data_IF_935135136038
#
_entry.id   IF_935135136038
#
_cell.length_a   1.000
_cell.length_b   1.000
_cell.length_c   1.000
_cell.angle_alpha   90.00
_cell.angle_beta   90.00
_cell.angle_gamma   90.00
#
_symmetry.space_group_name_H-M   'P 1'
#
loop_
_entity.id
_entity.type
_entity.pdbx_description
1 polymer ?
#
# COMPACT_ATOMS: atom_id res chain seq x y z
N UNK A 1 15.10 -12.29 0.23
CA UNK A 1 14.30 -10.82 0.87
C UNK A 1 15.58 -10.23 1.71
N UNK A 2 16.84 -10.27 1.25
CA UNK A 2 17.27 -10.07 2.21
C UNK A 2 17.89 -8.29 2.63
N UNK A 3 17.48 -7.68 3.78
CA UNK A 3 17.77 -6.39 3.77
C UNK A 3 18.38 -5.07 3.14
N UNK A 4 17.54 -5.26 2.28
CA UNK A 4 17.34 -3.87 1.53
C UNK A 4 17.76 -2.83 2.16
N UNK A 5 17.02 -2.95 3.74
CA UNK A 5 16.60 -1.70 4.60
C UNK A 5 17.68 -1.68 5.83
N UNK A 6 18.85 -2.68 5.56
CA UNK A 6 20.19 -2.39 6.46
C UNK A 6 20.60 -1.10 6.59
N UNK A 7 21.02 -0.39 5.15
CA UNK A 7 21.71 0.82 5.35
C UNK A 7 20.50 2.01 5.75
N UNK A 8 19.23 1.52 6.12
CA UNK A 8 18.39 2.68 6.32
C UNK A 8 18.07 2.79 8.08
N UNK A 9 18.10 1.50 8.73
CA UNK A 9 17.97 0.87 9.94
C UNK A 9 19.19 0.42 10.71
N UNK A 10 20.32 0.36 10.42
CA UNK A 10 21.42 -0.40 10.92
C UNK A 10 21.49 -1.83 10.81
N UNK A 11 22.18 -2.27 10.76
CA UNK A 11 22.53 -3.69 10.98
C UNK A 11 21.93 -4.64 12.44
N UNK A 12 21.94 -3.73 13.30
CA UNK A 12 21.81 -3.85 14.73
C UNK A 12 19.91 -4.25 14.98
N UNK A 13 19.76 -3.36 13.59
CA UNK A 13 17.56 -3.83 14.40
C UNK A 13 17.34 -4.69 14.44
N UNK A 14 16.19 -4.74 15.19
CA UNK A 14 15.77 -6.47 15.34
C UNK A 14 14.66 -6.56 14.33
N UNK A 15 15.74 -7.52 13.39
CA UNK A 15 14.53 -8.14 12.72
C UNK A 15 13.10 -8.94 12.78
N UNK A 16 12.86 -8.87 14.11
CA UNK A 16 11.57 -8.77 14.04
C UNK A 16 10.71 -7.79 14.36
N UNK A 17 11.22 -7.00 14.19
CA UNK A 17 10.26 -5.20 14.11
C UNK A 17 10.68 -5.07 12.78
N UNK A 18 11.61 -5.10 11.66
CA UNK A 18 11.89 -5.26 10.44
C UNK A 18 10.53 -5.74 9.87
N UNK A 19 10.51 -7.21 10.09
CA UNK A 19 9.61 -7.90 9.77
C UNK A 19 7.77 -7.38 10.12
N UNK A 20 8.07 -7.02 11.31
CA UNK A 20 6.70 -6.04 11.66
C UNK A 20 6.00 -5.06 10.52
N UNK A 21 7.35 -4.49 10.25
CA UNK A 21 6.61 -3.32 9.73
C UNK A 21 6.78 -3.62 8.38
N UNK A 22 7.56 -5.08 7.63
CA UNK A 22 7.26 -4.94 6.02
C UNK A 22 6.77 -6.24 5.42
N UNK A 23 6.56 -6.89 6.76
CA UNK A 23 6.17 -7.93 5.62
C UNK A 23 4.45 -8.01 5.58
N UNK A 24 4.03 -8.34 4.43
CA UNK A 24 2.62 -7.84 3.53
C UNK A 24 1.50 -8.08 4.50
N UNK A 25 1.77 -9.33 4.88
CA UNK A 25 0.70 -9.76 6.04
C UNK A 25 0.23 -8.47 7.29
N UNK A 26 1.44 -8.33 7.87
CA UNK A 26 1.25 -7.37 8.80
C UNK A 26 1.31 -5.64 8.75
N UNK A 27 1.79 -5.47 7.26
CA UNK A 27 1.31 -4.33 6.28
C UNK A 27 -0.37 -4.08 6.27
N UNK A 28 -0.68 -5.07 5.22
CA UNK A 28 -2.07 -4.81 5.55
C UNK A 28 -3.04 -5.25 6.83
N UNK A 29 -2.95 -5.85 7.83
CA UNK A 29 -3.26 -6.16 9.19
C UNK A 29 -3.20 -4.59 10.23
N UNK A 30 -2.48 -3.53 9.97
CA UNK A 30 -1.76 -2.47 10.35
C UNK A 30 -3.21 -1.44 9.47
N UNK A 31 -2.85 -0.91 7.91
CA UNK A 31 -3.58 -0.51 7.45
C UNK A 31 -5.08 -0.56 7.62
N UNK A 32 -5.55 -2.10 7.75
CA UNK A 32 -7.02 -2.36 8.12
C UNK A 32 -7.42 -2.14 9.39
N UNK A 33 -6.43 -2.45 10.53
CA UNK A 33 -6.67 -2.09 11.98
C UNK A 33 -6.56 0.00 12.08
N UNK A 34 -6.04 0.61 11.16
CA UNK A 34 -6.08 2.23 11.29
C UNK A 34 -7.24 2.67 10.11
N UNK A 35 -7.83 1.66 9.64
CA UNK A 35 -8.94 2.41 8.71
C UNK A 35 -10.13 2.13 9.68
N UNK A 36 -10.68 0.84 10.61
CA UNK A 36 -11.25 0.74 11.35
C UNK A 36 -10.90 1.57 12.87
N UNK A 37 -10.05 2.20 12.98
CA UNK A 37 -9.67 3.10 13.96
C UNK A 37 -10.41 4.38 13.64
N UNK A 38 -10.05 4.86 12.54
CA UNK A 38 -10.47 6.00 11.97
C UNK A 38 -12.03 6.06 11.97
N UNK A 39 -12.71 5.26 11.47
CA UNK A 39 -14.36 5.17 11.56
C UNK A 39 -14.80 5.10 12.80
N UNK A 40 -14.25 4.13 14.10
CA UNK A 40 -14.83 4.29 14.88
C UNK A 40 -14.76 6.08 15.98
N UNK A 41 -13.81 6.43 15.33
CA UNK A 41 -13.34 7.89 15.97
C UNK A 41 -14.14 8.91 14.86
N UNK A 42 -14.87 8.80 14.12
CA UNK A 42 -15.35 9.36 13.37
C UNK A 42 -14.27 10.16 12.10
N UNK A 43 -13.49 9.74 12.38
CA UNK A 43 -12.26 10.74 11.13
C UNK A 43 -12.60 10.03 9.95
N UNK A 44 -13.16 9.17 9.44
CA UNK A 44 -13.61 8.58 8.29
C UNK A 44 -15.24 7.87 8.49
N UNK A 45 -15.94 8.78 8.23
CA UNK A 45 -17.17 7.60 7.74
C UNK A 45 -17.67 7.31 6.49
N UNK A 46 -16.43 7.17 5.50
CA UNK A 46 -16.42 6.32 3.88
C UNK A 46 -16.28 4.77 4.66
N UNK A 47 -16.41 4.38 3.66
CA UNK A 47 -16.12 2.92 3.23
C UNK A 47 -14.31 3.25 2.01
N UNK A 48 -13.85 2.99 3.12
CA UNK A 48 -12.06 3.40 2.23
C UNK A 48 -11.91 2.27 1.30
N UNK A 49 -11.82 1.04 2.17
CA UNK A 49 -11.55 -0.50 1.37
C UNK A 49 -12.87 -1.44 1.47
N UNK A 50 -12.55 -2.32 1.23
CA UNK A 50 -13.81 -3.59 1.62
C UNK A 50 -13.57 -4.34 2.92
N UNK A 51 -14.43 -4.44 3.52
CA UNK A 51 -14.08 -5.11 4.93
C UNK A 51 -13.64 -5.94 5.06
N UNK A 52 -12.62 -6.12 5.95
CA UNK A 52 -11.56 -6.99 6.74
C UNK A 52 -12.63 -7.67 7.81
N UNK A 53 -12.56 -8.69 7.87
CA UNK A 53 -12.97 -9.74 8.90
C UNK A 53 -11.80 -10.04 9.91
N UNK A 54 -11.05 -10.00 9.73
CA UNK A 54 -9.85 -10.53 10.17
C UNK A 54 -8.66 -11.39 9.80
N UNK A 55 -8.08 -11.92 10.62
CA UNK A 55 -6.89 -12.87 10.21
C UNK A 55 -7.04 -14.48 10.06
N UNK A 56 -6.90 -15.38 9.61
CA UNK A 56 -6.94 -16.70 9.94
C UNK A 56 -5.32 -17.62 9.81
N UNK A 57 -5.03 -18.86 10.40
CA UNK A 57 -3.69 -19.65 10.67
C UNK A 57 -4.40 -20.64 9.62
N UNK A 58 -4.07 -20.90 8.70
CA UNK A 58 -4.62 -22.39 7.44
C UNK A 58 -4.06 -23.41 8.46
N UNK A 59 -5.13 -24.56 8.65
CA UNK A 59 -4.44 -25.89 8.51
C UNK A 59 -3.45 -26.48 7.60
N UNK A 60 -3.32 -27.62 8.23
CA UNK A 60 -2.66 -28.22 7.13
C UNK A 60 -3.54 -28.96 5.72
N UNK A 61 -4.52 -29.33 6.30
CA UNK A 61 -5.71 -29.66 5.74
C UNK A 61 -6.44 -28.65 4.46
N UNK A 62 -6.16 -27.26 5.04
CA UNK A 62 -6.72 -26.07 4.13
C UNK A 62 -6.08 -25.75 3.32
N UNK A 63 -4.48 -25.69 3.28
CA UNK A 63 -3.25 -25.88 2.44
C UNK A 63 -3.40 -26.55 1.58
N UNK A 64 -3.47 -28.43 2.61
CA UNK A 64 -3.42 -29.24 1.09
C UNK A 64 -4.91 -29.32 0.30
N UNK A 65 -6.08 -28.85 0.73
CA UNK A 65 -7.26 -28.31 -0.15
C UNK A 65 -7.00 -27.22 -0.99
N UNK A 66 -6.46 -26.05 -0.55
CA UNK A 66 -6.03 -25.25 -1.62
C UNK A 66 -5.08 -25.35 -2.67
N UNK A 67 -3.99 -26.15 -2.67
CA UNK A 67 -3.29 -26.54 -3.08
C UNK A 67 -3.56 -27.24 -4.57
N UNK A 68 -4.75 -28.57 -4.01
CA UNK A 68 -5.29 -29.25 -4.96
C UNK A 68 -6.51 -28.23 -6.21
N UNK A 69 -7.07 -27.15 -5.43
CA UNK A 69 -7.87 -26.17 -6.17
C UNK A 69 -6.73 -24.95 -6.97
N UNK A 70 -5.32 -25.73 -7.05
CA UNK A 70 -4.57 -24.75 -8.13
C UNK A 70 -4.27 -23.84 -7.65
N UNK A 71 -4.25 -23.51 -6.25
CA UNK A 71 -4.03 -21.86 -5.24
C UNK A 71 -2.41 -22.32 -5.25
N UNK A 72 -1.35 -21.19 -5.87
CA UNK A 72 -0.39 -21.34 -5.39
C UNK A 72 -0.50 -20.35 -4.04
N UNK A 73 0.31 -21.38 -3.05
CA UNK A 73 0.51 -20.46 -1.09
C UNK A 73 2.09 -19.51 -1.27
N UNK A 74 2.80 -19.64 -2.47
CA UNK A 74 4.05 -19.44 -2.02
C UNK A 74 5.02 -20.08 -1.01
N UNK A 75 4.11 -21.26 -0.90
CA UNK A 75 4.63 -21.98 0.87
C UNK A 75 6.40 -22.44 0.00
N UNK A 76 7.10 -22.17 -1.09
CA UNK A 76 8.42 -22.93 -1.38
C UNK A 76 9.15 -21.34 -1.42
N UNK A 77 8.16 -20.44 -1.06
CA UNK A 77 9.11 -18.87 -1.23
C UNK A 77 9.74 -18.59 0.11
N UNK A 78 8.80 -18.80 1.05
CA UNK A 78 9.15 -18.41 2.61
C UNK A 78 10.18 -19.71 3.29
N UNK A 79 11.35 -18.51 3.76
CA UNK A 79 11.79 -19.23 4.74
C UNK A 79 11.57 -19.40 6.08
N UNK A 80 11.72 -20.71 6.15
CA UNK A 80 11.52 -21.50 7.69
C UNK A 80 11.06 -20.89 8.47
N UNK A 81 13.02 -19.84 8.95
CA UNK A 81 13.12 -19.35 10.27
C UNK A 81 11.96 -18.15 10.11
N UNK A 82 11.69 -17.12 8.81
CA UNK A 82 10.59 -16.55 8.88
C UNK A 82 9.05 -16.66 9.32
N UNK A 83 8.61 -17.67 8.79
CA UNK A 83 7.16 -18.45 9.28
C UNK A 83 7.08 -18.73 10.59
N UNK A 84 8.49 -19.15 11.21
CA UNK A 84 8.96 -19.46 12.80
C UNK A 84 8.41 -17.98 13.37
N UNK A 85 9.10 -16.97 13.03
CA UNK A 85 9.00 -15.88 13.70
C UNK A 85 8.04 -15.20 13.97
N UNK A 86 6.88 -15.00 12.77
CA UNK A 86 5.87 -14.29 12.81
C UNK A 86 4.53 -14.48 13.33
N UNK A 87 4.81 -16.13 14.32
CA UNK A 87 3.86 -16.58 14.66
C UNK A 87 2.88 -17.69 13.83
N UNK A 88 1.76 -18.34 14.82
CA UNK A 88 1.35 -19.52 13.93
C UNK A 88 2.04 -20.58 13.76
N UNK A 89 3.13 -20.94 14.38
CA UNK A 89 3.75 -22.00 14.12
C UNK A 89 4.19 -22.64 12.92
N UNK A 90 4.55 -21.46 11.82
CA UNK A 90 4.91 -21.71 10.25
C UNK A 90 3.28 -22.26 9.22
N UNK A 91 2.43 -22.02 10.32
CA UNK A 91 0.93 -22.17 9.46
C UNK A 91 0.80 -21.02 8.46
N UNK A 92 0.52 -21.24 7.29
CA UNK A 92 -0.01 -19.87 6.13
C UNK A 92 -1.18 -18.89 7.25
N UNK A 93 -0.63 -17.73 6.62
CA UNK A 93 -1.53 -16.49 7.35
C UNK A 93 -2.19 -15.82 6.05
N UNK A 94 -3.67 -15.75 6.25
CA UNK A 94 -4.21 -15.67 5.59
C UNK A 94 -5.89 -14.36 6.15
N UNK A 95 -5.44 -13.57 5.35
CA UNK A 95 -6.72 -12.09 5.62
C UNK A 95 -8.04 -12.82 4.95
N UNK A 96 -9.16 -12.49 5.91
CA UNK A 96 -10.62 -12.74 5.73
C UNK A 96 -11.06 -11.26 5.24
N UNK A 97 -11.59 -11.32 3.91
CA UNK A 97 -12.23 -9.96 3.49
C UNK A 97 -13.63 -9.98 2.47
N UNK A 98 -14.15 -9.23 3.10
CA UNK A 98 -15.24 -9.09 1.88
C UNK A 98 -15.05 -9.19 0.90
N UNK A 99 -15.55 -9.94 -0.11
CA UNK A 99 -15.61 -10.52 -1.80
C UNK A 99 -16.03 -9.03 -2.10
N UNK A 100 -14.90 -8.52 -3.11
CA UNK A 100 -15.52 -7.28 -3.49
C UNK A 100 -16.14 -7.39 -4.86
N UNK A 101 -17.32 -6.13 -4.31
CA UNK A 101 -18.32 -6.62 -5.92
C UNK A 101 -17.67 -6.36 -6.91
N UNK A 102 -18.36 -7.19 -8.07
CA UNK A 102 -17.74 -6.99 -9.00
C UNK A 102 -17.03 -6.60 -9.84
N UNK A 103 -15.81 -7.05 -10.87
CA UNK A 103 -14.52 -6.89 -11.39
C UNK A 103 -15.01 -5.31 -12.38
N UNK A 104 -15.21 -4.66 -11.56
CA UNK A 104 -15.21 -3.06 -12.46
C UNK A 104 -13.93 -2.97 -12.11
N UNK A 105 -13.33 -2.61 -13.18
CA UNK A 105 -12.08 -1.60 -13.26
C UNK A 105 -12.47 -0.27 -13.13
N UNK A 106 -10.88 0.28 -12.41
CA UNK A 106 -10.97 1.17 -12.47
C UNK A 106 -11.02 2.46 -13.93
N UNK A 107 -11.62 3.64 -13.74
CA UNK A 107 -12.06 3.85 -15.55
C UNK A 107 -12.57 5.47 -14.67
N UNK A 108 -12.73 6.82 -16.21
CA UNK A 108 -12.96 7.77 -15.66
C UNK A 108 -14.06 8.45 -14.81
N UNK A 109 -15.26 7.24 -14.65
CA UNK A 109 -16.45 7.08 -13.93
C UNK A 109 -16.56 7.35 -12.45
N UNK A 110 -15.44 6.34 -11.92
CA UNK A 110 -15.03 6.30 -10.60
C UNK A 110 -13.81 6.66 -10.35
N UNK A 111 -12.71 7.37 -10.68
CA UNK A 111 -11.45 7.82 -10.72
C UNK A 111 -11.75 9.34 -9.86
N UNK A 112 -11.95 10.08 -9.65
CA UNK A 112 -12.67 10.96 -9.02
C UNK A 112 -12.75 10.69 -7.37
N UNK A 113 -13.55 9.03 -7.24
CA UNK A 113 -13.87 8.64 -5.87
C UNK A 113 -12.93 7.66 -5.65
N UNK A 114 -11.84 7.14 -6.22
CA UNK A 114 -10.49 6.47 -5.88
C UNK A 114 -9.73 7.76 -5.45
N UNK A 115 -9.45 8.58 -6.13
CA UNK A 115 -8.91 9.62 -5.43
C UNK A 115 -9.21 10.30 -4.14
N UNK A 116 -10.12 10.25 -4.02
CA UNK A 116 -10.54 11.00 -2.83
C UNK A 116 -10.20 9.79 -1.55
N UNK A 117 -10.42 8.62 -2.19
CA UNK A 117 -10.59 7.42 -0.88
C UNK A 117 -8.75 7.70 -0.58
N UNK A 118 -7.67 7.36 -1.89
CA UNK A 118 -6.42 7.66 -1.66
C UNK A 118 -6.11 8.87 -0.29
N UNK A 119 -6.41 10.02 -1.03
CA UNK A 119 -6.54 11.04 0.36
C UNK A 119 -6.68 10.85 1.12
N UNK A 120 -8.13 10.25 1.27
CA UNK A 120 -8.14 9.93 2.94
C UNK A 120 -7.72 8.79 3.13
N UNK A 121 -7.13 8.00 2.89
CA UNK A 121 -6.35 6.92 3.27
C UNK A 121 -4.62 7.54 4.46
N UNK A 122 -4.56 8.55 3.26
CA UNK A 122 -3.02 9.43 3.47
C UNK A 122 -3.31 10.43 4.75
N UNK A 123 -4.65 11.14 4.60
CA UNK A 123 -5.18 11.19 5.86
C UNK A 123 -5.14 10.82 7.08
N UNK A 124 -5.73 9.15 7.62
CA UNK A 124 -5.31 8.07 8.19
C UNK A 124 -3.76 7.80 8.12
N UNK A 125 -3.09 8.34 7.88
CA UNK A 125 -1.84 8.07 7.71
C UNK A 125 -1.32 6.91 7.13
N UNK A 126 -1.77 6.35 6.30
CA UNK A 126 -1.49 5.32 5.56
C UNK A 126 -1.19 5.56 4.28
N UNK A 127 -0.01 5.62 3.97
CA UNK A 127 0.60 5.43 2.36
C UNK A 127 0.71 4.19 1.95
N UNK A 128 -0.19 3.63 0.78
CA UNK A 128 -0.06 2.54 -0.06
C UNK A 128 0.71 1.79 -0.55
N UNK A 129 1.44 2.89 -1.22
CA UNK A 129 2.47 2.46 -2.25
C UNK A 129 2.37 1.15 -3.11
N UNK A 130 1.65 1.05 -3.46
CA UNK A 130 1.31 0.03 -4.53
C UNK A 130 -0.13 0.60 -5.57
N UNK A 131 -0.11 1.93 -5.79
CA UNK A 131 -1.56 2.31 -6.54
C UNK A 131 -0.89 1.82 -7.66
N UNK A 132 -1.71 1.23 -8.28
CA UNK A 132 -2.37 0.31 -9.62
C UNK A 132 -3.38 -0.04 -10.09
N UNK A 133 -4.21 -0.12 -11.02
CA UNK A 133 -5.12 -0.27 -11.64
C UNK A 133 -6.13 -1.70 -11.07
N UNK A 134 -5.12 -3.04 -11.28
CA UNK A 134 -5.27 -3.99 -10.49
C UNK A 134 -5.59 -4.10 -9.22
N UNK A 135 -5.17 -2.94 -8.27
CA UNK A 135 -5.38 -3.38 -7.03
C UNK A 135 -6.42 -2.02 -6.88
N UNK A 136 -7.75 -1.85 -7.37
CA UNK A 136 -9.02 -1.33 -7.60
C UNK A 136 -10.09 -2.61 -8.08
N UNK A 137 -10.85 -2.20 -7.08
CA UNK A 137 -12.41 -2.91 -7.63
C UNK A 137 -13.33 -1.76 -7.49
N UNK A 138 -13.79 -1.31 -8.59
CA UNK A 138 -14.09 0.07 -8.86
C UNK A 138 -13.23 0.98 -7.71
N UNK A 139 -13.69 1.92 -6.84
CA UNK A 139 -13.25 3.14 -6.63
C UNK A 139 -12.53 2.68 -4.78
N UNK A 140 -12.71 1.26 -4.71
CA UNK A 140 -11.75 0.87 -3.18
C UNK A 140 -10.86 0.38 -3.56
N UNK A 141 -9.64 0.49 -3.10
CA UNK A 141 -8.37 -0.44 -2.84
C UNK A 141 -8.86 -1.61 -2.31
N UNK A 142 -7.83 -2.37 -2.92
CA UNK A 142 -8.39 -3.88 -2.48
C UNK A 142 -6.74 -4.77 -1.26
N UNK A 143 -5.65 -3.91 -1.70
CA UNK A 143 -4.53 -4.44 -1.51
C UNK A 143 -3.88 -3.45 -0.68
N UNK A 144 -3.28 -4.08 0.75
CA UNK A 144 -2.28 -2.79 1.17
C UNK A 144 -1.04 -4.10 1.69
N UNK A 145 -0.77 -4.76 0.80
CA UNK A 145 0.85 -5.76 1.32
C UNK A 145 2.17 -4.64 1.35
N UNK A 146 1.69 -3.80 0.53
CA UNK A 146 3.11 -2.64 0.46
C UNK A 146 3.02 -1.60 1.39
N UNK A 147 1.93 -1.23 2.15
CA UNK A 147 1.36 -0.31 2.84
C UNK A 147 2.62 0.19 4.11
N UNK A 148 2.85 1.41 4.17
CA UNK A 148 3.09 2.16 4.83
C UNK A 148 1.84 2.90 6.20
N UNK A 149 2.23 2.18 7.43
CA UNK A 149 1.21 2.89 8.37
C UNK A 149 1.71 3.34 9.63
N UNK A 150 1.34 4.67 9.54
CA UNK A 150 2.28 5.55 10.79
C UNK A 150 1.55 5.08 12.39
N UNK A 151 2.77 4.61 13.15
CA UNK A 151 4.43 4.94 13.08
C UNK A 151 4.55 3.53 12.24
N UNK A 152 5.90 3.85 11.77
CA UNK A 152 6.91 3.04 10.83
C UNK A 152 8.06 3.46 10.58
N UNK A 153 8.99 1.90 11.06
CA UNK A 153 10.08 2.16 11.11
C UNK A 153 10.80 2.94 10.02
N UNK A 154 10.92 2.53 8.68
CA UNK A 154 11.14 3.16 7.66
C UNK A 154 11.00 5.00 7.72
N UNK A 155 9.74 5.12 7.78
CA UNK A 155 9.36 6.50 7.72
C UNK A 155 10.07 7.05 8.68
N UNK A 156 10.24 6.61 9.83
CA UNK A 156 11.41 7.29 11.00
C UNK A 156 12.51 7.52 10.73
N UNK A 157 13.52 6.50 9.98
CA UNK A 157 14.56 6.42 9.78
C UNK A 157 14.95 7.26 8.24
N UNK A 158 14.11 7.84 7.59
CA UNK A 158 13.87 8.77 6.29
C UNK A 158 14.36 10.31 6.64
N UNK A 159 15.54 10.87 6.08
CA UNK A 159 16.16 12.28 6.03
C UNK A 159 13.99 12.68 5.66
N UNK A 160 14.52 14.31 5.65
CA UNK A 160 13.32 15.35 5.75
C UNK A 160 12.69 15.10 4.25
N UNK A 161 13.32 14.60 3.56
CA UNK A 161 12.88 14.72 2.16
C UNK A 161 12.39 13.75 1.58
N UNK A 162 12.70 12.25 2.01
CA UNK A 162 12.41 11.14 1.47
C UNK A 162 10.84 10.84 2.87
N UNK A 163 11.57 11.48 3.42
CA UNK A 163 9.62 11.42 4.21
C UNK A 163 8.57 12.24 3.53
N UNK A 164 8.84 13.31 3.16
CA UNK A 164 7.84 14.05 2.15
C UNK A 164 7.61 13.05 1.08
N UNK A 165 8.45 12.46 0.27
CA UNK A 165 8.12 11.83 -0.51
C UNK A 165 7.49 10.75 -0.55
N UNK A 166 7.98 9.77 0.94
CA UNK A 166 7.40 8.51 0.95
C UNK A 166 5.65 9.37 1.51
N UNK A 167 5.64 10.44 1.97
CA UNK A 167 3.91 10.99 2.18
C UNK A 167 3.05 11.34 0.76
N UNK A 168 3.60 11.39 -0.06
CA UNK A 168 2.86 11.93 -1.58
C UNK A 168 2.94 10.59 -2.57
N UNK A 169 4.01 9.48 -2.03
CA UNK A 169 3.94 8.86 -3.52
C UNK A 169 2.60 8.27 -3.65
N UNK A 170 1.72 7.95 -3.30
CA UNK A 170 0.69 7.19 -4.01
C UNK A 170 -0.38 8.27 -4.83
N UNK A 171 -0.03 9.83 -4.40
CA UNK A 171 -0.84 10.61 -5.23
C UNK A 171 0.27 10.35 -7.06
N UNK A 172 1.47 10.82 -6.63
CA UNK A 172 2.55 10.22 -7.73
C UNK A 172 1.99 8.95 -8.87
N UNK A 173 1.57 7.81 -7.99
CA UNK A 173 1.27 6.67 -8.66
C UNK A 173 0.36 6.91 -9.16
N UNK A 174 -0.95 7.50 -8.77
CA UNK A 174 -2.29 7.68 -9.21
C UNK A 174 -1.94 8.20 -10.51
N UNK A 175 -1.18 9.56 -10.44
CA UNK A 175 -0.77 9.98 -11.44
C UNK A 175 -0.65 8.82 -12.99
N UNK A 176 0.62 8.19 -12.40
CA UNK A 176 1.53 7.05 -13.31
C UNK A 176 0.41 6.01 -14.02
N UNK A 177 -0.54 5.79 -12.83
CA UNK A 177 -1.78 4.69 -13.29
C UNK A 177 -2.58 5.45 -14.26
N UNK A 178 -3.16 6.47 -13.98
CA UNK A 178 -4.09 7.38 -14.84
C UNK A 178 -3.48 7.29 -16.57
N UNK A 179 -2.14 7.49 -16.81
CA UNK A 179 -1.34 7.31 -17.65
C UNK A 179 -1.40 6.54 -18.61
N UNK A 180 -0.72 5.09 -17.68
CA UNK A 180 -0.59 3.62 -17.99
C UNK A 180 -1.74 3.27 -18.24
N UNK A 181 -2.79 3.13 -17.95
CA UNK A 181 -4.14 2.95 -17.90
C UNK A 181 -4.66 3.70 -19.50
N UNK A 182 -4.22 4.88 -19.52
CA UNK A 182 -4.43 5.85 -20.88
C UNK A 182 -5.94 6.28 -20.67
N UNK A 183 -6.93 6.28 -19.42
CA UNK A 183 -8.10 6.94 -18.83
C UNK A 183 -7.52 8.48 -19.36
N UNK A 184 -8.14 8.76 -20.01
CA UNK A 184 -8.78 10.08 -20.88
C UNK A 184 -9.36 10.63 -19.70
N UNK A 185 -8.60 11.81 -18.92
CA UNK A 185 -9.42 12.63 -17.85
C UNK A 185 -8.25 13.94 -17.94
N UNK A 186 -9.23 15.01 -17.13
CA UNK A 186 -8.24 16.10 -16.61
C UNK A 186 -8.20 15.81 -15.72
N UNK A 187 -8.41 15.45 -14.98
CA UNK A 187 -7.75 14.80 -12.93
C UNK A 187 -6.30 14.70 -12.99
N UNK A 188 -5.74 15.38 -12.31
CA UNK A 188 -4.79 15.31 -11.70
C UNK A 188 -4.20 15.11 -9.93
N UNK A 189 -3.85 13.89 -9.69
CA UNK A 189 -3.81 14.12 -8.45
C UNK A 189 -2.92 15.09 -7.84
N UNK A 190 -1.28 15.19 -8.66
CA UNK A 190 -0.46 15.87 -7.78
C UNK A 190 -0.03 17.34 -8.98
N UNK A 191 -1.08 18.12 -8.99
CA UNK A 191 -1.02 19.45 -10.30
C UNK A 191 0.27 20.21 -9.54
N UNK A 192 0.70 20.34 -8.51
CA UNK A 192 1.85 20.89 -8.41
C UNK A 192 3.04 20.63 -8.97
N UNK A 193 3.44 19.34 -9.14
CA UNK A 193 4.59 19.09 -9.78
C UNK A 193 5.07 19.34 -11.84
N UNK A 194 3.75 19.82 -12.09
CA UNK A 194 3.99 20.29 -13.51
C UNK A 194 4.72 22.02 -13.40
N UNK A 195 4.32 22.44 -11.77
CA UNK A 195 4.70 23.73 -11.79
C UNK A 195 6.29 23.42 -11.64
N UNK A 196 6.94 22.98 -10.45
CA UNK A 196 8.11 22.80 -10.32
C UNK A 196 8.76 22.75 -11.58
N UNK A 197 8.72 21.65 -12.77
CA UNK A 197 9.30 21.74 -13.68
C UNK A 197 9.23 23.17 -14.64
N UNK A 198 8.20 23.77 -15.01
CA UNK A 198 7.97 24.82 -14.96
C UNK A 198 8.98 26.41 -14.98
N UNK A 199 8.96 25.68 -13.24
CA UNK A 199 9.81 26.99 -13.04
C UNK A 199 10.84 26.92 -12.51
N UNK A 200 11.60 25.58 -13.18
CA UNK A 200 13.17 25.09 -13.08
C UNK A 200 13.49 25.78 -14.90
N UNK A 201 12.36 25.53 -15.56
CA UNK A 201 12.63 25.90 -17.34
C UNK A 201 12.47 27.21 -17.68
N UNK A 202 11.60 28.17 -16.70
CA UNK A 202 11.74 29.42 -17.01
C UNK A 202 12.72 30.59 -15.96
N UNK A 203 13.86 29.69 -14.92
CA UNK A 203 14.31 30.37 -14.95
C UNK A 203 16.25 30.35 -16.11
N UNK A 204 16.01 29.51 -17.11
CA UNK A 204 16.93 29.75 -17.66
C UNK A 204 16.49 30.67 -19.13
N UNK A 205 15.73 31.78 -19.52
CA UNK A 205 15.65 32.74 -20.26
C UNK A 205 17.33 33.91 -19.82
N UNK A 206 18.11 33.50 -20.60
CA UNK A 206 18.99 33.74 -20.91
C UNK A 206 19.10 35.43 -21.17
N UNK A 207 20.16 36.34 -20.47
CA UNK A 207 20.42 37.28 -21.19
C UNK A 207 20.87 37.27 -22.15
N UNK A 208 20.55 37.18 -23.68
CA UNK A 208 20.82 37.75 -24.76
C UNK A 208 21.23 39.28 -24.75
N UNK A 209 22.63 39.75 -24.56
CA UNK A 209 23.15 41.27 -24.99
C UNK A 209 23.29 41.07 -26.56
#
# INVERSE_FOLDING_TARGET
MQYYWGPLLGDDYPLENVLFYTDPFFAECRAYGRIQEGQKEKRSREKLAVKCHGYIFLSKKDEKYLQEQGIDLGSHLLDNKLRRATGGQGRIRAIVKDLAPENKPINNSNLTEALRKVKQLNELKIYNRDIRAENFKGPHIVDFGSSWTEPHCLLAALDKFGDNDSRIVDLAMFDDMIFEEKIKTKLVAMPNLEYREKLRSSSKKEKKT
#
